data_IF_970740155650
#
_entry.id   IF_970740155650
#
_cell.length_a   1.000
_cell.length_b   1.000
_cell.length_c   1.000
_cell.angle_alpha   90.00
_cell.angle_beta   90.00
_cell.angle_gamma   90.00
#
_symmetry.space_group_name_H-M   'P 1'
#
loop_
_entity.id
_entity.type
_entity.pdbx_description
1 polymer ?
#
# COMPACT_ATOMS: atom_id res chain seq x y z
N UNK A 1 16.81 14.78 13.18
CA UNK A 1 15.93 13.14 13.64
C UNK A 1 14.84 13.04 12.47
N UNK A 2 15.24 12.39 11.79
CA UNK A 2 13.68 12.14 11.07
C UNK A 2 12.49 10.91 11.78
N UNK A 3 11.81 11.86 11.42
CA UNK A 3 10.26 10.81 12.09
C UNK A 3 10.02 10.34 11.10
N UNK A 4 10.49 9.32 10.07
CA UNK A 4 10.31 8.45 9.14
C UNK A 4 9.87 7.43 10.09
N UNK A 5 8.31 6.42 10.20
CA UNK A 5 7.67 5.48 10.90
C UNK A 5 7.70 4.87 9.81
N UNK A 6 9.39 3.88 9.57
CA UNK A 6 8.89 2.94 8.89
C UNK A 6 9.35 1.49 9.51
N UNK A 7 8.40 0.81 9.28
CA UNK A 7 8.72 -0.91 9.66
C UNK A 7 9.80 -1.77 8.71
N UNK A 8 10.50 -1.72 8.91
CA UNK A 8 11.33 -2.33 7.61
C UNK A 8 11.51 -3.67 7.56
N UNK A 9 10.92 -4.79 7.24
CA UNK A 9 10.80 -5.86 7.35
C UNK A 9 12.09 -6.29 5.83
N UNK A 10 13.44 -6.26 6.86
CA UNK A 10 14.56 -7.02 5.46
C UNK A 10 14.38 -8.47 5.73
N UNK A 11 14.38 -8.73 4.54
CA UNK A 11 14.43 -10.17 4.48
C UNK A 11 15.98 -10.73 3.22
N UNK A 12 16.91 -11.22 3.63
CA UNK A 12 18.26 -11.27 3.30
C UNK A 12 18.66 -12.88 3.83
N UNK A 13 18.76 -13.09 5.11
CA UNK A 13 18.60 -14.22 5.58
C UNK A 13 18.33 -14.87 7.07
N UNK A 14 17.73 -13.65 7.48
CA UNK A 14 16.64 -13.85 9.02
C UNK A 14 15.63 -13.20 9.01
N UNK A 15 13.99 -13.32 9.67
CA UNK A 15 12.96 -12.76 10.15
C UNK A 15 13.57 -11.56 10.58
N UNK A 16 14.16 -10.38 10.12
CA UNK A 16 14.39 -8.98 11.44
C UNK A 16 13.11 -8.72 11.06
N UNK A 17 12.32 -7.78 12.43
CA UNK A 17 11.27 -6.62 12.69
C UNK A 17 12.16 -5.95 13.37
N UNK A 18 12.42 -4.13 12.50
CA UNK A 18 12.74 -3.30 13.25
C UNK A 18 11.89 -2.74 13.29
N UNK A 19 11.48 -1.79 14.48
CA UNK A 19 10.83 -1.26 15.39
C UNK A 19 11.78 0.17 15.26
N UNK A 20 10.99 0.98 14.88
CA UNK A 20 11.51 2.64 15.20
C UNK A 20 11.23 2.98 16.38
N UNK A 21 11.88 3.62 17.15
CA UNK A 21 11.74 4.22 18.94
C UNK A 21 10.67 5.37 18.45
N UNK A 22 10.28 6.00 17.18
CA UNK A 22 9.17 7.04 17.00
C UNK A 22 8.27 6.21 17.19
N UNK A 23 7.98 5.08 16.64
CA UNK A 23 6.60 4.45 16.87
C UNK A 23 6.44 3.77 18.32
N UNK A 24 7.62 3.26 18.97
CA UNK A 24 7.56 2.91 19.99
C UNK A 24 7.15 4.23 21.22
N UNK A 25 7.35 5.60 20.95
CA UNK A 25 7.11 6.59 21.71
C UNK A 25 5.89 7.38 21.60
N UNK A 26 4.80 6.76 20.31
CA UNK A 26 3.84 7.08 20.01
C UNK A 26 2.28 6.65 20.44
N UNK A 27 2.88 5.38 20.27
CA UNK A 27 1.87 4.12 20.46
C UNK A 27 1.93 3.20 21.81
N UNK A 28 1.13 2.97 22.49
CA UNK A 28 1.30 2.24 24.12
C UNK A 28 1.29 0.34 23.40
N UNK A 29 2.01 -0.21 24.41
CA UNK A 29 2.96 -1.46 24.34
C UNK A 29 1.71 -1.89 23.20
N UNK A 30 0.54 -2.40 23.88
CA UNK A 30 -0.70 -3.00 23.03
C UNK A 30 -1.08 -3.16 22.03
N UNK A 31 -0.74 -1.86 21.57
CA UNK A 31 -1.02 -1.39 20.13
C UNK A 31 0.28 -1.50 19.22
N UNK A 32 1.62 -2.06 19.94
CA UNK A 32 2.87 -2.01 19.17
C UNK A 32 2.97 -3.47 19.13
N UNK A 33 2.04 -4.53 20.15
CA UNK A 33 2.02 -5.56 19.73
C UNK A 33 1.04 -6.24 18.69
N UNK A 34 0.02 -5.49 18.58
CA UNK A 34 -1.05 -5.29 17.36
C UNK A 34 -0.22 -5.11 16.18
N UNK A 35 0.46 -4.37 15.86
CA UNK A 35 1.21 -4.03 14.81
C UNK A 35 2.11 -4.95 14.43
N UNK A 36 2.95 -5.23 15.52
CA UNK A 36 4.04 -6.51 15.11
C UNK A 36 3.20 -7.92 14.63
N UNK A 37 2.36 -8.13 15.36
CA UNK A 37 1.47 -9.41 15.01
C UNK A 37 0.87 -9.31 13.74
N UNK A 38 0.39 -8.24 12.74
CA UNK A 38 0.20 -8.05 11.28
C UNK A 38 1.77 -8.25 10.66
N UNK A 39 2.76 -7.68 11.14
CA UNK A 39 4.22 -7.64 10.38
C UNK A 39 4.47 -9.57 10.48
N UNK A 40 4.55 -9.90 11.73
CA UNK A 40 4.58 -11.27 11.74
C UNK A 40 3.53 -11.96 10.66
N UNK A 41 2.40 -11.88 10.45
CA UNK A 41 1.24 -12.40 9.94
C UNK A 41 2.14 -12.30 8.09
N UNK A 42 2.54 -10.95 7.39
CA UNK A 42 3.13 -11.47 6.07
C UNK A 42 4.31 -12.16 6.27
N UNK A 43 5.12 -12.59 7.47
CA UNK A 43 6.03 -13.28 7.32
C UNK A 43 5.63 -14.68 7.38
N UNK A 44 4.70 -15.16 8.05
CA UNK A 44 4.26 -16.54 8.37
C UNK A 44 3.87 -17.22 7.12
N UNK A 45 2.95 -15.78 6.50
CA UNK A 45 2.24 -16.57 5.42
C UNK A 45 3.50 -16.08 3.65
N UNK A 46 4.73 -15.93 4.14
CA UNK A 46 5.45 -15.42 2.91
C UNK A 46 5.15 -15.02 1.81
N UNK A 47 4.51 -13.82 2.45
CA UNK A 47 4.01 -12.56 1.07
C UNK A 47 4.64 -11.87 0.15
N UNK A 48 5.91 -11.52 0.80
CA UNK A 48 6.95 -11.13 -0.23
C UNK A 48 7.34 -12.33 -1.25
N UNK A 49 7.35 -13.82 -0.85
CA UNK A 49 7.51 -14.46 -1.86
C UNK A 49 6.26 -14.95 -3.22
N UNK A 50 5.18 -14.89 -2.33
CA UNK A 50 4.02 -14.86 -3.26
C UNK A 50 3.68 -13.51 -4.13
N UNK A 51 4.11 -12.93 -3.85
CA UNK A 51 4.09 -11.23 -4.53
C UNK A 51 4.96 -11.04 -5.54
N UNK A 52 6.07 -11.61 -4.98
CA UNK A 52 7.49 -11.84 -6.38
C UNK A 52 7.12 -12.63 -7.69
N UNK A 53 6.29 -14.40 -7.14
CA UNK A 53 6.01 -14.89 -8.08
C UNK A 53 5.11 -14.63 -8.83
N UNK A 54 3.91 -13.87 -8.89
CA UNK A 54 2.64 -13.31 -9.51
C UNK A 54 3.08 -12.43 -10.04
N UNK A 55 3.84 -11.31 -9.68
CA UNK A 55 4.27 -10.26 -10.34
C UNK A 55 5.27 -10.61 -11.76
N UNK A 56 6.37 -11.58 -11.89
CA UNK A 56 6.55 -11.77 -12.47
C UNK A 56 6.13 -12.43 -13.87
N UNK A 57 4.75 -12.77 -13.81
CA UNK A 57 3.70 -12.78 -14.67
C UNK A 57 3.16 -11.79 -15.94
N UNK A 58 2.84 -10.43 -15.31
CA UNK A 58 2.83 -9.56 -15.88
C UNK A 58 3.66 -8.86 -16.67
N UNK A 59 4.80 -9.13 -15.98
CA UNK A 59 6.16 -8.69 -16.42
C UNK A 59 6.66 -9.31 -17.56
N UNK A 60 6.62 -10.65 -17.58
CA UNK A 60 6.28 -11.38 -19.11
C UNK A 60 5.87 -11.37 -19.67
N UNK A 61 4.73 -11.10 -20.22
CA UNK A 61 3.89 -10.55 -21.15
C UNK A 61 4.06 -9.65 -21.43
N UNK A 62 4.04 -8.39 -20.77
CA UNK A 62 5.01 -7.01 -21.27
C UNK A 62 5.93 -6.96 -21.83
N UNK A 63 6.97 -7.51 -21.26
CA UNK A 63 8.77 -8.24 -22.12
C UNK A 63 8.26 -8.77 -23.76
N UNK A 64 7.70 -9.92 -24.02
CA UNK A 64 7.09 -10.38 -24.98
C UNK A 64 6.27 -9.59 -26.01
N UNK A 65 5.11 -8.53 -25.59
CA UNK A 65 4.42 -7.80 -25.86
C UNK A 65 5.29 -6.67 -26.29
N UNK A 66 6.39 -6.17 -25.46
CA UNK A 66 7.22 -4.97 -26.13
C UNK A 66 8.45 -5.35 -27.23
N UNK A 67 8.58 -6.65 -26.97
CA UNK A 67 9.41 -6.99 -28.23
C UNK A 67 8.71 -7.55 -29.62
N UNK A 68 7.57 -7.58 -29.41
CA UNK A 68 6.97 -8.04 -30.51
C UNK A 68 6.29 -6.39 -31.24
N UNK A 69 6.11 -5.26 -30.16
CA UNK A 69 5.76 -4.28 -30.62
C UNK A 69 7.19 -3.94 -31.19
N UNK A 70 8.16 -4.14 -30.58
CA UNK A 70 9.44 -2.84 -31.79
C UNK A 70 10.18 -3.79 -32.60
N UNK A 71 9.95 -4.77 -33.02
CA UNK A 71 10.49 -6.02 -33.97
C UNK A 71 9.04 -5.61 -35.48
N UNK A 72 7.72 -5.67 -34.95
CA UNK A 72 6.82 -5.01 -35.96
C UNK A 72 7.35 -3.84 -36.33
N UNK A 73 7.68 -2.93 -35.56
CA UNK A 73 8.37 -1.51 -35.93
C UNK A 73 9.31 -1.45 -36.53
N UNK A 74 10.46 -1.70 -36.43
CA UNK A 74 11.57 -2.14 -36.97
C UNK A 74 10.76 -2.74 -38.47
N UNK A 75 10.70 -3.76 -38.92
CA UNK A 75 10.35 -4.82 -39.45
C UNK A 75 9.47 -3.89 -40.44
N UNK A 76 8.44 -2.84 -40.02
CA UNK A 76 7.78 -1.82 -41.00
C UNK A 76 8.34 -0.88 -41.59
N UNK A 77 9.69 -0.64 -40.78
CA UNK A 77 10.75 0.88 -41.36
C UNK A 77 11.97 -0.02 -42.36
N UNK A 78 12.00 -1.10 -42.36
CA UNK A 78 13.13 -1.89 -43.21
C UNK A 78 12.33 -2.62 -44.46
N UNK A 79 10.98 -2.88 -44.37
CA UNK A 79 10.43 -3.97 -45.26
C UNK A 79 9.40 -3.26 -46.35
N UNK A 80 9.47 -2.51 -47.06
CA UNK A 80 8.39 -1.55 -47.78
C UNK A 80 7.27 -2.34 -48.34
N UNK A 81 6.65 -3.66 -48.47
CA UNK A 81 6.39 -4.20 -48.83
C UNK A 81 5.18 -5.49 -48.40
N UNK A 82 5.51 -6.39 -46.91
CA UNK A 82 4.64 -7.31 -46.58
C UNK A 82 4.27 -6.92 -45.40
N UNK A 83 2.75 -7.26 -45.58
CA UNK A 83 1.87 -6.55 -44.22
C UNK A 83 2.18 -7.51 -42.72
N UNK A 84 3.31 -8.30 -42.42
CA UNK A 84 3.64 -8.63 -41.14
C UNK A 84 4.23 -8.24 -40.37
N UNK A 85 4.41 -6.72 -40.43
CA UNK A 85 5.32 -6.11 -39.56
C UNK A 85 4.14 -5.45 -38.74
N UNK A 86 2.96 -4.61 -39.70
CA UNK A 86 1.39 -4.24 -38.57
C UNK A 86 0.90 -5.55 -38.04
N UNK A 87 0.48 -6.30 -38.42
CA UNK A 87 0.01 -7.52 -37.34
C UNK A 87 0.99 -7.89 -35.96
N UNK A 88 2.46 -8.04 -36.14
CA UNK A 88 3.42 -7.95 -35.11
C UNK A 88 3.10 -6.90 -34.29
N UNK A 89 2.94 -5.41 -34.28
CA UNK A 89 2.89 -4.65 -33.80
C UNK A 89 1.53 -4.54 -33.03
N UNK A 90 0.33 -4.77 -33.68
CA UNK A 90 -0.96 -4.49 -33.47
C UNK A 90 -0.60 -5.88 -32.11
N UNK A 91 -0.47 -7.41 -32.29
CA UNK A 91 -0.31 -8.40 -31.40
C UNK A 91 0.52 -7.47 -30.07
N UNK A 92 1.63 -7.17 -30.34
CA UNK A 92 2.82 -6.64 -29.05
C UNK A 92 1.93 -5.07 -28.50
N UNK A 93 0.99 -4.42 -28.69
CA UNK A 93 0.11 -3.61 -28.15
C UNK A 93 -0.94 -4.13 -27.58
N UNK A 94 -1.97 -5.58 -27.92
CA UNK A 94 -2.25 -6.36 -27.19
C UNK A 94 -2.07 -7.07 -26.15
N UNK A 95 -0.68 -7.27 -25.88
CA UNK A 95 -0.12 -8.09 -24.74
C UNK A 95 0.22 -7.20 -23.98
N UNK A 96 0.36 -5.75 -24.35
CA UNK A 96 1.04 -4.83 -23.41
C UNK A 96 -0.39 -4.29 -22.35
N UNK A 97 -1.23 -4.27 -22.93
CA UNK A 97 -2.66 -4.06 -22.73
C UNK A 97 -3.02 -4.94 -21.88
N UNK A 98 -2.53 -6.31 -22.13
CA UNK A 98 -3.17 -7.50 -21.23
C UNK A 98 -2.56 -7.30 -20.27
N UNK A 99 -1.08 -6.77 -20.07
CA UNK A 99 -0.37 -7.28 -19.15
C UNK A 99 -0.64 -5.84 -17.95
N UNK A 100 -1.28 -4.93 -18.49
CA UNK A 100 -1.49 -3.77 -17.58
C UNK A 100 -2.81 -4.18 -16.80
N UNK A 101 -3.84 -5.03 -17.55
CA UNK A 101 -5.29 -5.86 -16.96
C UNK A 101 -4.59 -7.18 -16.10
N UNK A 102 -3.34 -7.86 -15.96
CA UNK A 102 -2.47 -9.01 -15.29
C UNK A 102 -2.29 -7.72 -13.86
N UNK A 103 -1.08 -6.49 -14.12
CA UNK A 103 -1.34 -5.80 -13.12
C UNK A 103 -1.92 -5.57 -12.10
N UNK A 104 -3.74 -5.54 -12.50
CA UNK A 104 -4.55 -5.26 -11.58
C UNK A 104 -5.54 -6.01 -10.31
N UNK A 105 -4.59 -7.55 -11.24
CA UNK A 105 -4.17 -8.81 -10.31
C UNK A 105 -3.84 -8.43 -9.53
N UNK A 106 -2.77 -8.18 -9.56
CA UNK A 106 -1.73 -7.86 -8.48
C UNK A 106 -1.83 -6.92 -7.65
N UNK A 107 -2.47 -5.71 -7.58
CA UNK A 107 -3.05 -5.37 -6.54
C UNK A 107 -4.14 -5.49 -5.77
N UNK A 108 -4.87 -6.73 -6.74
CA UNK A 108 -5.91 -6.95 -5.94
C UNK A 108 -5.51 -8.26 -4.92
N UNK A 109 -4.37 -9.49 -4.93
CA UNK A 109 -3.87 -9.57 -4.32
C UNK A 109 -3.02 -9.44 -3.18
N UNK A 110 -2.68 -8.03 -3.77
CA UNK A 110 -1.83 -7.39 -2.41
C UNK A 110 -2.56 -6.34 -1.50
N UNK A 111 -3.90 -6.59 -1.50
CA UNK A 111 -4.93 -5.98 -0.47
C UNK A 111 -5.35 -7.09 -0.15
N UNK A 112 -5.19 -8.33 -0.38
CA UNK A 112 -6.29 -9.80 -0.13
C UNK A 112 -5.25 -10.45 0.80
N UNK A 113 -3.99 -9.65 0.74
CA UNK A 113 -2.58 -10.45 1.75
C UNK A 113 -3.11 -9.76 2.83
N UNK A 114 -2.73 -8.33 2.94
CA UNK A 114 -3.10 -7.39 3.86
C UNK A 114 -4.23 -7.67 4.60
N UNK A 115 -5.49 -8.29 4.06
CA UNK A 115 -6.72 -8.53 5.28
C UNK A 115 -6.16 -10.11 5.89
N UNK A 116 -5.49 -10.99 5.34
CA UNK A 116 -4.96 -11.92 6.28
C UNK A 116 -3.93 -11.96 7.08
N UNK A 117 -3.33 -10.60 6.61
CA UNK A 117 -2.38 -10.27 8.09
C UNK A 117 -3.13 -9.47 9.27
N UNK A 118 -4.07 -8.61 8.61
CA UNK A 118 -5.06 -8.12 9.67
C UNK A 118 -5.77 -8.69 10.45
N UNK A 119 -6.25 -10.11 9.82
CA UNK A 119 -6.83 -10.96 10.37
C UNK A 119 -6.09 -12.09 11.52
N UNK A 120 -4.67 -12.06 11.41
CA UNK A 120 -3.85 -12.91 11.76
C UNK A 120 -3.52 -12.22 12.79
N UNK A 121 -3.31 -10.74 13.01
CA UNK A 121 -3.31 -10.21 13.93
C UNK A 121 -4.33 -10.25 14.90
N UNK A 122 -5.35 -9.77 14.74
CA UNK A 122 -7.04 -9.80 15.35
C UNK A 122 -6.87 -11.61 16.18
N UNK A 123 -6.43 -12.43 15.77
CA UNK A 123 -6.82 -13.62 16.40
C UNK A 123 -5.24 -13.91 17.20
N UNK A 124 -4.14 -13.37 17.21
CA UNK A 124 -2.62 -13.74 17.56
C UNK A 124 -2.38 -13.08 18.74
N UNK A 125 -3.15 -11.99 18.97
CA UNK A 125 -3.07 -11.09 19.81
C UNK A 125 -3.83 -10.70 20.38
N UNK A 126 -4.06 -10.79 22.03
CA UNK A 126 -5.12 -10.12 22.82
C UNK A 126 -5.83 -9.07 22.12
N UNK A 127 -7.14 -8.99 22.46
CA UNK A 127 -7.69 -7.79 21.83
C UNK A 127 -7.01 -7.00 20.50
N UNK A 128 -6.28 -8.37 19.67
CA UNK A 128 -5.21 -7.54 19.00
C UNK A 128 -6.32 -6.43 17.75
N UNK A 129 -7.45 -7.00 17.23
CA UNK A 129 -8.08 -6.46 16.53
C UNK A 129 -8.19 -4.67 16.88
N UNK A 130 -8.86 -4.43 18.46
CA UNK A 130 -8.89 -3.23 18.66
C UNK A 130 -7.77 -2.55 18.84
N UNK A 131 -7.11 -3.16 19.38
CA UNK A 131 -5.54 -2.41 19.55
C UNK A 131 -4.70 -2.14 18.21
N UNK A 132 -5.03 -2.76 16.85
CA UNK A 132 -4.75 -2.69 15.72
C UNK A 132 -5.10 -1.75 15.41
N UNK A 133 -6.75 -1.19 15.58
CA UNK A 133 -7.40 -0.35 14.47
C UNK A 133 -6.70 0.77 15.07
N UNK A 134 -6.88 1.40 16.52
CA UNK A 134 -6.31 2.45 17.24
C UNK A 134 -4.57 2.45 17.25
N UNK A 135 -3.80 1.66 16.60
CA UNK A 135 -2.52 1.95 16.49
C UNK A 135 -2.25 2.43 14.80
N UNK A 136 -2.98 1.95 14.19
CA UNK A 136 -3.40 2.51 12.20
C UNK A 136 -3.75 3.73 12.93
N UNK A 137 -4.69 4.09 13.54
CA UNK A 137 -5.33 5.66 13.30
C UNK A 137 -4.56 6.32 14.24
N UNK A 138 -3.27 5.81 14.87
CA UNK A 138 -2.07 6.80 16.07
C UNK A 138 -1.70 7.06 14.94
N UNK A 139 -0.71 5.96 14.01
CA UNK A 139 0.57 6.25 13.08
C UNK A 139 -0.07 7.25 11.90
N UNK A 140 -1.81 7.05 11.52
CA UNK A 140 -1.78 8.08 10.62
C UNK A 140 -2.16 9.36 10.98
N UNK A 141 -2.55 9.28 11.83
CA UNK A 141 -2.41 10.30 12.93
C UNK A 141 -0.85 11.27 12.46
N UNK A 142 -0.31 10.40 13.42
CA UNK A 142 0.94 11.41 13.48
C UNK A 142 1.51 11.24 12.17
N UNK A 143 1.94 10.49 11.04
CA UNK A 143 2.38 10.64 9.95
C UNK A 143 1.62 12.02 9.33
N UNK A 144 0.48 11.95 9.21
CA UNK A 144 -0.48 13.07 9.14
C UNK A 144 -0.17 14.49 9.20
N UNK A 145 0.32 14.50 10.37
CA UNK A 145 1.01 15.46 11.61
C UNK A 145 2.58 16.35 10.86
N UNK A 146 3.33 14.90 10.61
CA UNK A 146 4.27 14.92 9.97
C UNK A 146 4.75 16.00 8.77
N UNK A 147 3.78 15.02 7.91
CA UNK A 147 3.78 15.50 6.43
C UNK A 147 3.22 16.90 6.26
N UNK A 148 2.09 17.71 7.29
CA UNK A 148 1.50 18.86 7.45
C UNK A 148 3.22 19.72 8.24
N UNK A 149 3.27 19.28 8.87
CA UNK A 149 4.87 20.13 9.08
C UNK A 149 5.79 20.53 8.16
N UNK A 150 6.35 19.27 6.88
CA UNK A 150 6.88 19.16 6.10
C UNK A 150 6.49 20.17 5.48
N UNK A 151 4.89 20.25 5.00
CA UNK A 151 4.41 20.61 3.90
C UNK A 151 4.47 22.39 4.56
N UNK A 152 4.00 22.58 5.51
CA UNK A 152 3.90 24.06 6.06
C UNK A 152 5.60 24.67 6.52
N UNK A 153 7.03 23.56 6.58
CA UNK A 153 8.30 23.61 6.49
C UNK A 153 8.80 24.29 5.19
N UNK A 154 8.27 23.74 3.97
CA UNK A 154 8.35 24.49 2.86
C UNK A 154 7.43 25.71 2.52
N UNK A 155 8.42 26.95 2.79
CA UNK A 155 8.25 28.09 3.01
C UNK A 155 7.22 28.83 1.49
N UNK A 156 7.92 28.03 0.72
CA UNK A 156 7.68 28.25 -0.96
C UNK A 156 5.97 27.91 -1.22
N UNK A 157 5.46 27.06 -0.49
CA UNK A 157 4.18 26.63 -0.71
C UNK A 157 3.31 27.77 0.24
N UNK A 158 3.44 28.30 1.19
CA UNK A 158 2.79 29.28 1.70
C UNK A 158 2.32 30.55 1.29
N UNK A 159 3.33 31.45 0.39
CA UNK A 159 3.15 31.92 -0.58
C UNK A 159 1.52 31.61 -1.87
N UNK A 160 1.70 29.94 -1.66
CA UNK A 160 0.68 30.08 -2.86
C UNK A 160 -1.03 29.60 -2.39
N UNK A 161 -1.27 30.08 -0.83
CA UNK A 161 -2.58 30.33 -0.42
C UNK A 161 -3.46 28.63 -0.39
N UNK A 162 -2.62 27.73 -0.65
CA UNK A 162 -3.07 26.36 -0.28
C UNK A 162 -3.72 25.87 0.84
N UNK A 163 -2.91 26.53 2.16
CA UNK A 163 -3.02 26.30 3.53
C UNK A 163 -3.39 27.01 4.56
N UNK A 164 -4.17 27.58 4.99
CA UNK A 164 -4.93 27.90 6.27
C UNK A 164 -3.97 27.48 7.55
N UNK A 165 -2.90 27.84 8.41
CA UNK A 165 -2.49 27.34 9.37
C UNK A 165 -3.02 27.31 10.90
N UNK A 166 -4.73 27.15 10.95
CA UNK A 166 -5.15 26.69 12.57
C UNK A 166 -6.10 25.69 12.77
N UNK A 167 -5.10 25.15 13.03
CA UNK A 167 -5.44 23.52 13.73
C UNK A 167 -5.23 23.55 15.22
N UNK A 168 -5.71 24.15 16.30
CA UNK A 168 -5.25 23.52 17.35
C UNK A 168 -5.73 22.39 17.75
N UNK A 169 -5.39 21.16 17.39
CA UNK A 169 -5.91 20.17 17.77
C UNK A 169 -5.59 19.87 19.16
N UNK A 170 -6.35 20.08 20.16
CA UNK A 170 -7.02 19.22 21.35
C UNK A 170 -6.65 18.00 20.94
N UNK A 171 -6.45 17.76 22.17
CA UNK A 171 -6.03 16.06 22.76
C UNK A 171 -6.17 14.72 22.04
N UNK A 172 -5.32 13.95 22.72
CA UNK A 172 -5.22 12.64 22.30
C UNK A 172 -6.48 11.83 22.52
N UNK A 173 -7.31 12.33 23.10
CA UNK A 173 -8.31 11.56 23.96
C UNK A 173 -9.72 10.91 23.75
N UNK A 174 -9.57 10.85 22.21
CA UNK A 174 -10.80 10.16 21.79
C UNK A 174 -10.45 9.64 20.32
N UNK A 175 -9.58 8.72 20.69
CA UNK A 175 -8.78 7.78 19.41
C UNK A 175 -10.33 6.86 19.18
N UNK A 176 -11.22 6.53 20.11
CA UNK A 176 -12.41 5.79 19.24
C UNK A 176 -12.93 6.80 18.23
N UNK A 177 -13.51 7.97 18.87
CA UNK A 177 -14.24 8.74 17.26
C UNK A 177 -13.39 9.16 16.37
N UNK A 178 -11.88 8.69 16.66
CA UNK A 178 -11.37 8.98 15.34
C UNK A 178 -11.45 8.06 14.55
N UNK A 179 -11.24 6.27 14.60
CA UNK A 179 -11.76 5.45 14.29
C UNK A 179 -12.92 5.35 13.72
N UNK A 180 -14.10 5.83 14.16
CA UNK A 180 -15.50 5.86 13.81
C UNK A 180 -15.37 6.95 12.38
N UNK A 181 -14.83 7.99 12.67
CA UNK A 181 -15.20 9.19 11.66
C UNK A 181 -14.01 8.60 10.67
N UNK A 182 -12.76 7.46 10.60
CA UNK A 182 -12.18 7.51 9.46
C UNK A 182 -13.22 5.96 8.84
N UNK A 183 -13.84 5.36 9.87
CA UNK A 183 -14.94 4.06 9.01
C UNK A 183 -15.94 5.03 8.20
N UNK A 184 -16.26 5.89 8.16
CA UNK A 184 -17.15 6.40 8.12
C UNK A 184 -16.73 7.32 6.02
N UNK A 185 -15.77 7.39 6.21
CA UNK A 185 -14.99 8.26 4.93
C UNK A 185 -15.25 7.08 4.05
N UNK A 186 -16.08 7.36 2.68
CA UNK A 186 -16.38 6.26 1.49
C UNK A 186 -14.88 6.41 0.67
N UNK A 187 -14.05 5.32 0.26
CA UNK A 187 -12.84 5.57 -0.93
C UNK A 187 -13.42 5.72 -1.97
N UNK A 188 -12.72 6.18 -2.59
CA UNK A 188 -12.35 6.31 -3.84
C UNK A 188 -12.78 5.32 -4.70
N UNK A 189 -13.23 4.90 -5.60
CA UNK A 189 -12.97 3.73 -6.01
C UNK A 189 -11.70 3.80 -7.23
N UNK A 190 -11.93 4.75 -7.96
CA UNK A 190 -10.37 4.95 -8.66
C UNK A 190 -8.89 5.31 -8.02
N UNK A 191 -8.84 5.88 -6.56
CA UNK A 191 -7.91 5.80 -6.01
C UNK A 191 -8.08 4.63 -5.26
N UNK A 192 -8.71 3.64 -5.25
CA UNK A 192 -8.45 2.07 -4.23
C UNK A 192 -7.82 0.97 -5.42
N UNK A 193 -8.84 1.12 -6.52
CA UNK A 193 -7.87 0.57 -8.04
C UNK A 193 -6.50 0.50 -8.27
N UNK A 194 -5.80 1.93 -8.23
CA UNK A 194 -4.05 1.66 -7.80
C UNK A 194 -3.60 1.73 -7.02
N UNK A 195 -4.30 1.24 -5.88
CA UNK A 195 -3.74 0.88 -4.51
C UNK A 195 -3.49 0.06 -3.89
N UNK A 196 -1.72 -0.37 -3.36
CA UNK A 196 -1.62 -1.32 -3.01
C UNK A 196 -2.04 -2.26 -1.64
N UNK A 197 -2.37 -1.01 -0.94
CA UNK A 197 -2.67 -1.46 0.46
C UNK A 197 -4.22 -1.13 0.06
N UNK A 198 -5.27 -1.83 0.66
CA UNK A 198 -6.57 -1.51 1.22
C UNK A 198 -6.66 -0.12 1.77
N UNK A 199 -7.97 0.25 1.16
CA UNK A 199 -8.36 1.68 2.07
C UNK A 199 -8.36 1.34 3.85
N UNK A 200 -7.68 2.66 4.54
CA UNK A 200 -7.56 2.45 5.74
C UNK A 200 -9.05 1.89 6.63
N UNK A 201 -10.50 2.92 5.67
CA UNK A 201 -11.54 2.62 6.29
C UNK A 201 -11.95 0.93 5.96
N UNK A 202 -11.92 0.39 4.63
CA UNK A 202 -12.07 -0.81 5.08
C UNK A 202 -11.50 -2.03 5.70
N UNK A 203 -10.02 -1.79 6.09
CA UNK A 203 -9.54 -1.96 7.12
C UNK A 203 -9.84 -2.42 8.69
N UNK A 204 -10.16 -0.73 8.90
CA UNK A 204 -11.27 -0.94 10.33
C UNK A 204 -12.44 -1.49 10.18
N UNK A 205 -13.37 -1.51 9.34
CA UNK A 205 -14.29 -2.25 9.06
C UNK A 205 -14.27 -3.94 9.12
N UNK A 206 -13.16 -4.24 8.39
CA UNK A 206 -12.73 -5.56 8.15
C UNK A 206 -12.33 -6.21 9.69
N UNK A 207 -11.50 -5.02 10.74
CA UNK A 207 -11.39 -5.70 11.98
C UNK A 207 -12.68 -5.78 12.72
N UNK A 208 -13.45 -4.64 12.43
CA UNK A 208 -15.10 -4.92 13.30
C UNK A 208 -15.71 -5.85 13.44
N UNK A 209 -15.35 -7.13 12.91
CA UNK A 209 -15.52 -8.26 12.28
C UNK A 209 -15.49 -9.39 13.41
N UNK A 210 -14.12 -8.97 14.44
CA UNK A 210 -13.26 -9.72 15.09
C UNK A 210 -13.44 -9.09 16.45
N UNK A 211 -13.71 -8.01 16.70
CA UNK A 211 -13.93 -7.04 18.13
C UNK A 211 -15.25 -8.02 18.62
N UNK A 212 -14.56 -8.66 19.76
CA UNK A 212 -15.96 -9.52 20.34
C UNK A 212 -15.81 -8.65 21.66
#
# INVERSE_FOLDING_TARGET
MCPTLLLTVTRLRANFVAVTRGLLSTLPREEVEAVVGHELGHIKHKDVMFMMIISIIPALIYYIGHILYYSGWLGSTYRDQRGGGALLVLIGVGLILLSFVFNLFVFYFSRLREYYADSHAAISVQNGARNLQRGLVRIMSATRRVRKEKIASYTQLKALFITDPEVTVRGYDDVDALVERIKAEKPSILMELFSTHPHPAKRLRHLDAYVT
#
